data_IF_170463107725
#
_entry.id   IF_170463107725
#
_cell.length_a   1.000
_cell.length_b   1.000
_cell.length_c   1.000
_cell.angle_alpha   90.00
_cell.angle_beta   90.00
_cell.angle_gamma   90.00
#
_symmetry.space_group_name_H-M   'P 1'
#
loop_
_entity.id
_entity.type
_entity.pdbx_description
1 polymer ?
#
# COMPACT_ATOMS: atom_id res chain seq x y z
N UNK A 1 -16.40 0.80 -15.89
CA UNK A 1 -16.00 1.69 -14.55
C UNK A 1 -14.94 0.24 -14.24
N UNK A 2 -14.18 -0.35 -14.56
CA UNK A 2 -13.40 -1.07 -13.39
C UNK A 2 -12.35 -0.14 -13.02
N UNK A 3 -12.79 -0.69 -11.24
CA UNK A 3 -12.24 -0.22 -10.24
C UNK A 3 -11.03 -1.76 -9.96
N UNK A 4 -9.59 -1.23 -10.76
CA UNK A 4 -8.85 -2.40 -9.98
C UNK A 4 -8.72 -2.26 -8.75
N UNK A 5 -9.27 -3.13 -7.77
CA UNK A 5 -9.10 -3.52 -6.71
C UNK A 5 -7.47 -3.65 -6.13
N UNK A 6 -6.43 -3.14 -6.19
CA UNK A 6 -4.99 -3.39 -6.24
C UNK A 6 -4.80 -4.03 -4.56
N UNK A 7 -4.60 -5.08 -4.75
CA UNK A 7 -4.34 -6.18 -3.83
C UNK A 7 -3.38 -5.39 -3.27
N UNK A 8 -3.15 -5.91 -1.50
CA UNK A 8 -2.23 -5.21 -1.11
C UNK A 8 -0.84 -5.72 -0.78
N UNK A 9 -0.86 -6.70 -1.30
CA UNK A 9 0.58 -7.33 -2.16
C UNK A 9 1.49 -6.48 -3.47
N UNK A 10 0.49 -5.67 -4.01
CA UNK A 10 0.91 -4.87 -5.10
C UNK A 10 1.35 -3.49 -4.59
N UNK A 11 1.06 -2.82 -3.46
CA UNK A 11 1.86 -2.03 -2.41
C UNK A 11 3.25 -2.00 -2.09
N UNK A 12 3.50 -3.41 -1.69
CA UNK A 12 5.15 -3.76 -1.15
C UNK A 12 6.22 -3.53 -2.61
N UNK A 13 5.39 -3.76 -3.62
CA UNK A 13 6.16 -3.40 -5.14
C UNK A 13 5.91 -1.81 -5.38
N UNK A 14 5.10 -1.16 -5.50
CA UNK A 14 4.67 0.71 -5.22
C UNK A 14 6.19 1.38 -4.21
N UNK A 15 6.01 0.31 -3.05
CA UNK A 15 6.74 1.12 -2.37
C UNK A 15 8.48 1.30 -2.57
N UNK A 16 8.79 -0.31 -3.85
CA UNK A 16 10.30 -0.14 -3.89
C UNK A 16 10.04 0.34 -5.18
N UNK A 17 9.54 0.88 -6.46
CA UNK A 17 9.06 1.35 -7.53
C UNK A 17 8.64 2.45 -7.08
N UNK A 18 9.10 4.08 -6.39
CA UNK A 18 8.79 5.12 -6.97
C UNK A 18 7.75 5.96 -6.11
N UNK A 19 8.15 6.34 -4.72
CA UNK A 19 7.21 7.79 -4.17
C UNK A 19 6.06 8.47 -5.20
N UNK A 20 4.93 8.26 -5.38
CA UNK A 20 4.52 9.32 -6.02
C UNK A 20 4.63 10.71 -5.64
N UNK A 21 5.85 11.22 -5.28
CA UNK A 21 6.25 12.78 -5.33
C UNK A 21 6.47 13.29 -6.58
N UNK A 22 6.76 12.54 -7.38
CA UNK A 22 6.39 13.35 -9.27
C UNK A 22 5.53 12.16 -10.12
N UNK A 23 4.69 12.97 -10.43
CA UNK A 23 3.77 12.21 -11.19
C UNK A 23 4.85 10.80 -12.29
N UNK A 24 3.64 10.10 -12.00
CA UNK A 24 4.70 8.62 -12.24
C UNK A 24 5.08 8.86 -13.73
N UNK A 25 6.36 8.87 -13.92
CA UNK A 25 7.39 8.80 -15.68
C UNK A 25 6.91 7.94 -16.49
N UNK A 26 6.57 6.99 -15.81
CA UNK A 26 6.56 5.78 -17.02
C UNK A 26 5.18 5.26 -17.29
N UNK A 27 3.96 6.38 -16.92
CA UNK A 27 2.62 6.51 -17.48
C UNK A 27 2.82 7.48 -18.95
N UNK A 28 4.01 8.74 -18.78
CA UNK A 28 3.86 9.36 -19.69
C UNK A 28 5.21 8.60 -20.73
N UNK A 29 5.76 8.34 -20.38
CA UNK A 29 6.99 7.50 -21.16
C UNK A 29 5.90 5.80 -21.92
N UNK A 30 5.27 5.37 -21.20
CA UNK A 30 4.36 4.62 -21.49
C UNK A 30 3.40 5.39 -22.72
N UNK A 31 3.63 6.43 -23.15
CA UNK A 31 2.12 7.32 -24.10
C UNK A 31 0.87 7.49 -23.37
N UNK A 32 1.39 7.44 -22.58
CA UNK A 32 -0.41 8.33 -21.20
C UNK A 32 0.11 10.24 -22.06
N UNK A 33 -1.27 10.27 -22.70
CA UNK A 33 -1.28 11.64 -22.27
C UNK A 33 -1.53 12.56 -20.90
N UNK A 34 -1.34 13.49 -20.47
CA UNK A 34 -1.29 13.95 -19.47
C UNK A 34 -2.80 14.14 -18.88
N UNK A 35 -3.08 14.60 -20.26
CA UNK A 35 -5.21 14.96 -19.89
C UNK A 35 -5.45 13.62 -19.65
N UNK A 36 -5.23 12.64 -19.68
CA UNK A 36 -5.46 11.62 -19.00
C UNK A 36 -5.69 10.73 -18.18
N UNK A 37 -4.90 11.65 -17.43
CA UNK A 37 -3.87 10.73 -15.93
C UNK A 37 -4.40 12.12 -15.10
N UNK A 38 -5.40 11.18 -13.80
CA UNK A 38 -5.74 11.66 -13.07
C UNK A 38 -4.98 11.21 -11.73
N UNK A 39 -4.19 12.08 -11.29
CA UNK A 39 -3.67 11.93 -9.69
C UNK A 39 -4.63 12.24 -8.36
N UNK A 40 -5.15 11.27 -7.71
CA UNK A 40 -5.64 11.45 -6.08
C UNK A 40 -5.05 11.13 -4.96
N UNK A 41 -5.86 11.01 -3.98
CA UNK A 41 -5.48 10.10 -2.37
C UNK A 41 -6.69 9.34 -2.48
N UNK A 42 -6.58 7.87 -2.10
CA UNK A 42 -7.48 7.50 -1.64
C UNK A 42 -7.07 7.17 -0.32
N UNK A 43 -7.97 6.73 0.87
CA UNK A 43 -7.74 5.48 2.27
C UNK A 43 -8.46 4.77 2.40
N UNK A 44 -7.29 3.95 3.28
CA UNK A 44 -8.38 2.76 3.85
C UNK A 44 -8.41 3.39 5.51
N UNK A 45 -9.05 2.55 5.90
CA UNK A 45 -9.21 2.54 7.35
C UNK A 45 -10.05 0.86 8.09
N UNK A 46 -9.24 0.57 8.83
CA UNK A 46 -9.29 -0.56 10.02
C UNK A 46 -9.97 -0.48 10.44
N UNK A 47 -10.84 -0.82 11.32
CA UNK A 47 -11.56 -0.43 12.40
C UNK A 47 -12.58 -1.80 13.22
N UNK A 48 -13.15 -2.25 12.21
CA UNK A 48 -13.55 -4.27 12.74
C UNK A 48 -12.83 -4.78 13.10
N UNK A 49 -13.25 -5.74 14.46
CA UNK A 49 -12.70 -6.97 14.64
C UNK A 49 -11.92 -7.43 13.42
N UNK A 50 -12.79 -7.65 12.23
CA UNK A 50 -12.18 -8.73 11.31
C UNK A 50 -10.94 -8.31 10.73
N UNK A 51 -10.94 -6.86 10.15
CA UNK A 51 -10.06 -5.96 10.32
C UNK A 51 -8.67 -5.93 10.47
N UNK A 52 -8.81 -5.54 11.59
CA UNK A 52 -8.17 -5.31 12.64
C UNK A 52 -7.33 -6.64 13.11
N UNK A 53 -7.45 -8.28 12.77
CA UNK A 53 -7.34 -9.07 12.78
C UNK A 53 -6.37 -9.20 11.45
N UNK A 54 -6.86 -9.14 10.57
CA UNK A 54 -6.17 -9.25 9.45
C UNK A 54 -5.55 -8.84 9.17
N UNK A 55 -4.88 -7.56 9.39
CA UNK A 55 -3.95 -6.61 9.44
C UNK A 55 -2.75 -6.63 10.30
N UNK A 56 -3.40 -7.18 11.31
CA UNK A 56 -1.98 -7.15 12.81
C UNK A 56 -1.59 -8.85 12.20
N UNK A 57 -2.07 -9.40 11.93
CA UNK A 57 -1.35 -10.98 11.10
C UNK A 57 -0.48 -10.78 10.40
N UNK A 58 -1.17 -10.07 9.08
CA UNK A 58 0.21 -10.00 8.08
C UNK A 58 1.12 -9.18 8.47
N UNK A 59 0.83 -7.81 9.44
CA UNK A 59 1.61 -7.09 9.74
C UNK A 59 3.39 -7.87 10.44
N UNK A 60 2.73 -9.19 11.83
CA UNK A 60 2.91 -9.79 13.17
C UNK A 60 4.59 -10.97 11.55
N UNK A 61 3.63 -11.78 10.20
CA UNK A 61 4.06 -12.20 9.68
C UNK A 61 5.50 -12.03 8.96
N UNK A 62 5.36 -10.28 8.48
CA UNK A 62 6.53 -9.58 7.80
C UNK A 62 7.63 -9.62 8.69
N UNK A 63 7.17 -9.14 9.94
CA UNK A 63 8.76 -8.68 10.69
C UNK A 63 8.81 -10.20 10.88
N UNK A 64 8.47 -11.50 11.09
CA UNK A 64 8.41 -12.99 11.51
C UNK A 64 9.31 -13.02 10.77
N UNK A 65 8.61 -13.23 9.15
CA UNK A 65 9.37 -14.09 7.79
C UNK A 65 10.09 -13.26 7.27
N UNK A 66 9.58 -12.08 7.36
CA UNK A 66 10.42 -10.90 6.00
C UNK A 66 11.65 -10.57 5.77
N UNK A 67 11.98 -9.82 4.87
CA UNK A 67 12.92 -9.23 5.04
C UNK A 67 13.64 -8.19 6.00
N UNK A 68 12.00 -7.74 6.06
CA UNK A 68 11.81 -6.16 7.26
C UNK A 68 12.63 -6.08 8.05
N UNK A 69 13.11 -7.60 9.01
CA UNK A 69 13.33 -7.89 9.91
C UNK A 69 14.56 -7.63 10.07
N UNK A 70 15.09 -8.38 9.18
CA UNK A 70 16.81 -8.39 8.58
C UNK A 70 17.49 -7.54 8.58
N UNK A 71 16.57 -6.65 7.76
CA UNK A 71 17.19 -4.74 7.25
C UNK A 71 16.80 -4.10 8.10
N UNK A 72 15.84 -4.13 9.02
CA UNK A 72 15.44 -2.98 10.17
C UNK A 72 16.98 -3.19 11.21
N UNK A 73 17.52 -4.70 11.15
CA UNK A 73 18.72 -4.91 12.35
C UNK A 73 19.88 -4.72 11.76
N UNK A 74 20.50 -4.59 10.37
CA UNK A 74 21.62 -4.46 9.59
C UNK A 74 21.58 -2.52 9.42
N UNK A 75 20.06 -1.99 9.35
CA UNK A 75 20.25 -0.76 9.49
C UNK A 75 20.61 0.01 10.47
N UNK A 76 20.53 -0.64 11.90
CA UNK A 76 20.10 -0.05 13.15
C UNK A 76 18.91 0.50 13.72
N UNK A 77 17.78 0.09 13.00
CA UNK A 77 16.59 0.78 13.60
C UNK A 77 15.80 0.07 14.75
N UNK A 78 16.24 -1.36 14.90
CA UNK A 78 15.85 -2.03 15.38
C UNK A 78 16.75 -3.40 16.28
N UNK A 79 16.52 -3.83 17.36
CA UNK A 79 17.15 -4.75 17.59
C UNK A 79 16.43 -5.91 17.32
N UNK A 80 16.62 -7.72 17.69
CA UNK A 80 15.76 -8.61 17.76
C UNK A 80 14.39 -8.75 18.88
N UNK A 81 15.16 -8.26 20.05
CA UNK A 81 14.04 -7.65 21.18
C UNK A 81 13.19 -6.29 20.83
N UNK A 82 13.65 -5.79 19.93
CA UNK A 82 12.15 -4.36 19.59
C UNK A 82 12.06 -4.90 18.57
N UNK A 83 11.91 -5.64 17.85
CA UNK A 83 11.00 -6.57 16.24
C UNK A 83 9.67 -7.16 17.52
N UNK A 84 10.29 -8.06 18.61
CA UNK A 84 9.32 -8.27 19.24
C UNK A 84 8.22 -8.11 20.06
N UNK A 85 8.91 -6.56 20.63
CA UNK A 85 8.14 -5.83 21.34
C UNK A 85 7.16 -4.63 19.99
N UNK A 86 7.62 -4.91 18.81
CA UNK A 86 6.96 -4.31 17.74
C UNK A 86 5.43 -5.77 17.53
N UNK A 87 5.88 -6.87 17.48
CA UNK A 87 5.00 -7.97 17.59
C UNK A 87 3.98 -7.92 18.45
N UNK A 88 4.33 -7.88 19.59
CA UNK A 88 3.49 -7.77 20.85
C UNK A 88 3.02 -6.21 20.63
N UNK A 89 3.40 -5.60 20.08
CA UNK A 89 2.05 -3.77 19.97
C UNK A 89 0.92 -4.18 18.86
N UNK A 90 1.67 -5.25 18.00
CA UNK A 90 0.78 -5.43 16.76
C UNK A 90 -0.44 -6.61 17.52
N UNK A 91 -0.13 -7.55 18.38
CA UNK A 91 -1.06 -8.42 18.97
C UNK A 91 -2.16 -7.58 19.74
N UNK A 92 -1.72 -6.91 20.93
CA UNK A 92 -1.90 -5.94 21.38
C UNK A 92 -3.03 -5.38 21.12
N UNK A 93 -2.85 -4.54 19.35
CA UNK A 93 -3.60 -3.69 18.79
C UNK A 93 -4.68 -4.47 18.11
N UNK A 94 -4.67 -5.53 17.95
CA UNK A 94 -5.66 -6.87 17.47
C UNK A 94 -6.82 -6.84 18.52
N UNK A 95 -6.04 -6.63 19.77
CA UNK A 95 -7.35 -7.02 20.58
C UNK A 95 -8.11 -5.92 21.11
N UNK A 96 -6.97 -4.73 20.95
CA UNK A 96 -8.03 -3.33 21.50
C UNK A 96 -9.54 -3.03 20.64
N UNK A 97 -10.41 -2.78 21.39
CA UNK A 97 -11.47 -2.59 20.72
C UNK A 97 -12.14 -1.55 20.30
N UNK A 98 -11.14 -0.31 21.06
CA UNK A 98 -10.93 0.95 20.82
C UNK A 98 -9.78 1.67 19.31
N UNK A 99 -8.97 0.32 18.67
CA UNK A 99 -8.28 0.92 17.82
C UNK A 99 -8.49 0.72 16.52
N UNK A 100 -7.69 1.65 16.14
CA UNK A 100 -8.21 1.80 14.18
C UNK A 100 -6.93 1.99 13.76
N UNK A 101 -6.93 1.93 12.12
CA UNK A 101 -6.00 1.69 11.13
C UNK A 101 -6.01 2.36 10.36
N UNK A 102 -5.57 3.87 9.80
CA UNK A 102 -5.82 5.07 8.67
C UNK A 102 -4.55 5.32 7.70
N UNK A 103 -4.91 4.74 6.41
CA UNK A 103 -3.66 4.47 5.31
C UNK A 103 -4.52 5.28 4.46
N UNK A 104 -3.36 6.12 3.98
CA UNK A 104 -3.59 7.25 2.97
C UNK A 104 -2.43 6.62 1.62
N UNK A 105 -2.96 6.53 0.72
CA UNK A 105 -2.54 5.81 -0.55
C UNK A 105 -2.39 7.06 -1.54
N UNK A 106 -1.21 7.09 -2.70
CA UNK A 106 -1.93 7.92 -3.44
C UNK A 106 -2.32 7.10 -4.62
N UNK A 107 -3.10 7.06 -5.47
CA UNK A 107 -3.47 6.50 -6.66
C UNK A 107 -3.76 7.86 -8.04
N UNK A 108 -3.31 6.44 -9.14
CA UNK A 108 -3.54 7.16 -10.39
C UNK A 108 -4.60 6.66 -10.86
N UNK A 109 -5.90 7.54 -11.41
CA UNK A 109 -6.67 7.20 -12.62
C UNK A 109 -6.19 7.59 -13.74
N UNK A 110 -6.07 6.11 -14.97
CA UNK A 110 -5.85 6.74 -16.54
C UNK A 110 -7.20 6.16 -17.02
N UNK A 111 -7.65 7.32 -17.94
CA UNK A 111 -9.01 7.03 -18.68
C UNK A 111 -8.77 7.06 -19.70
N UNK A 112 -9.34 5.58 -20.92
CA UNK A 112 -9.06 5.28 -22.04
C UNK A 112 -9.74 6.07 -22.97
N UNK A 113 -9.73 7.29 -23.41
CA UNK A 113 -10.93 7.45 -24.41
C UNK A 113 -11.04 6.15 -25.53
N UNK A 114 -12.22 6.01 -25.98
CA UNK A 114 -12.85 4.91 -26.55
C UNK A 114 -12.52 5.89 -28.21
N UNK A 115 -11.87 5.12 -28.74
CA UNK A 115 -11.59 6.14 -30.48
C UNK A 115 -13.16 5.59 -30.70
N UNK A 116 -13.69 6.84 -31.17
CA UNK A 116 -14.83 6.86 -32.12
C UNK A 116 -14.27 6.03 -33.33
N UNK A 117 -15.54 4.85 -33.48
CA UNK A 117 -15.98 4.00 -34.29
C UNK A 117 -15.43 4.68 -35.79
N UNK A 118 -14.64 4.38 -36.99
CA UNK A 118 -14.25 5.06 -38.14
C UNK A 118 -15.62 5.31 -38.90
N UNK A 119 -16.16 6.42 -39.10
CA UNK A 119 -16.77 6.35 -40.21
C UNK A 119 -16.94 5.76 -41.35
N UNK A 120 -17.57 4.89 -42.04
CA UNK A 120 -17.37 4.40 -43.35
C UNK A 120 -18.07 4.95 -44.37
#
# INVERSE_FOLDING_TARGET
MTRLDWDWQDCDLCSLHGNLQYGDPGLMDAGVERKDIEAGFGTWCYSEPGDRKAWGDAMIERLRTGQMRGRGIELGLTTEEGVEEIVKGWEEWMERGDATLGIVNGEVIVRKVASLPKAT
#
